data_IF_501989378454
#
_entry.id   IF_501989378454
#
_cell.length_a   1.000
_cell.length_b   1.000
_cell.length_c   1.000
_cell.angle_alpha   90.00
_cell.angle_beta   90.00
_cell.angle_gamma   90.00
#
_symmetry.space_group_name_H-M   'P 1'
#
loop_
_entity.id
_entity.type
_entity.pdbx_description
1 polymer ?
#
# COMPACT_ATOMS: atom_id res chain seq x y z
N UNK A 1 47.73 45.34 -7.08
CA UNK A 1 46.65 45.39 -6.05
C UNK A 1 45.89 44.29 -7.53
N UNK A 2 45.60 43.33 -7.94
CA UNK A 2 45.40 42.54 -8.48
C UNK A 2 43.66 41.75 -7.97
N UNK A 3 42.73 42.40 -8.52
CA UNK A 3 40.90 42.04 -7.73
C UNK A 3 40.34 40.68 -8.44
N UNK A 4 40.59 39.49 -8.15
CA UNK A 4 39.64 38.35 -8.61
C UNK A 4 38.42 38.95 -8.57
N UNK A 5 37.56 38.55 -9.60
CA UNK A 5 36.07 39.20 -9.11
C UNK A 5 35.62 37.32 -9.65
N UNK A 6 35.47 36.26 -8.30
CA UNK A 6 34.72 35.18 -8.45
C UNK A 6 33.30 35.02 -8.82
N UNK A 7 33.12 34.93 -9.92
CA UNK A 7 31.87 34.81 -10.51
C UNK A 7 31.13 33.34 -10.11
N UNK A 8 30.17 33.69 -8.66
CA UNK A 8 29.70 32.54 -8.39
C UNK A 8 28.41 32.36 -9.61
N UNK A 9 29.19 30.79 -10.43
CA UNK A 9 28.06 30.42 -11.36
C UNK A 9 26.65 29.76 -10.46
N UNK A 10 25.32 30.27 -10.13
CA UNK A 10 24.32 29.61 -9.51
C UNK A 10 23.62 28.70 -11.05
N UNK A 11 23.98 27.94 -10.77
CA UNK A 11 23.50 26.59 -11.80
C UNK A 11 21.54 26.50 -11.45
N UNK A 12 20.89 26.95 -11.57
CA UNK A 12 19.44 26.66 -11.50
C UNK A 12 19.27 25.54 -12.41
N UNK A 13 19.53 24.24 -11.59
CA UNK A 13 19.25 22.90 -12.01
C UNK A 13 17.34 23.38 -12.61
N UNK A 14 16.67 23.26 -13.31
CA UNK A 14 15.28 23.37 -13.60
C UNK A 14 15.00 21.93 -13.89
N UNK A 15 14.43 21.40 -13.07
CA UNK A 15 13.56 20.42 -12.82
C UNK A 15 12.52 20.12 -13.56
N UNK A 16 12.71 19.53 -14.80
CA UNK A 16 11.48 18.79 -15.77
C UNK A 16 10.72 18.59 -15.04
N UNK A 17 9.36 18.55 -14.45
CA UNK A 17 8.40 18.20 -14.26
C UNK A 17 7.80 17.19 -15.35
N UNK A 18 7.92 16.44 -16.23
CA UNK A 18 6.80 15.95 -17.22
C UNK A 18 6.45 14.68 -16.18
N UNK A 19 5.15 14.32 -16.28
CA UNK A 19 4.00 13.81 -16.08
C UNK A 19 4.69 12.53 -15.15
N UNK A 20 4.58 12.39 -13.94
CA UNK A 20 4.87 11.06 -13.50
C UNK A 20 3.50 10.03 -13.22
N UNK A 21 4.03 8.79 -13.05
CA UNK A 21 2.94 8.02 -12.35
C UNK A 21 2.99 8.00 -10.89
N UNK A 22 1.77 8.46 -9.94
CA UNK A 22 1.54 8.82 -9.06
C UNK A 22 0.83 7.62 -7.88
N UNK A 23 1.01 7.94 -6.96
CA UNK A 23 0.60 7.37 -5.42
C UNK A 23 -0.22 7.80 -4.91
N UNK A 24 -1.31 7.21 -5.06
CA UNK A 24 -2.51 7.77 -4.49
C UNK A 24 -2.99 7.07 -2.92
N UNK A 25 -2.61 7.68 -2.01
CA UNK A 25 -2.83 7.30 -0.91
C UNK A 25 -4.82 7.19 -0.12
N UNK A 26 -4.81 5.70 0.10
CA UNK A 26 -6.26 5.67 0.06
C UNK A 26 -7.01 5.03 -1.01
N UNK A 27 -6.74 4.99 -2.27
CA UNK A 27 -7.29 4.64 -3.51
C UNK A 27 -7.28 2.80 -3.61
N UNK A 28 -8.46 2.52 -4.33
CA UNK A 28 -8.26 1.51 -4.82
C UNK A 28 -7.26 1.09 -6.24
N UNK A 29 -6.47 0.46 -5.99
CA UNK A 29 -5.13 0.15 -6.71
C UNK A 29 -5.66 -1.62 -7.08
N UNK A 30 -5.92 -1.12 -8.90
CA UNK A 30 -6.06 -2.58 -9.82
C UNK A 30 -4.91 -3.29 -10.25
N UNK A 31 -4.99 -4.80 -10.08
CA UNK A 31 -3.90 -5.16 -10.54
C UNK A 31 -4.03 -5.10 -12.02
N UNK A 32 -2.93 -4.57 -12.88
CA UNK A 32 -2.90 -4.53 -14.37
C UNK A 32 -3.05 -5.70 -15.36
N UNK A 33 -3.07 -6.53 -14.67
CA UNK A 33 -2.92 -8.25 -15.28
C UNK A 33 -4.34 -8.66 -15.07
N UNK A 34 -4.91 -8.49 -13.97
CA UNK A 34 -6.23 -9.18 -13.59
C UNK A 34 -7.50 -8.19 -13.71
N UNK A 35 -7.07 -6.82 -13.62
CA UNK A 35 -8.21 -6.11 -13.37
C UNK A 35 -8.84 -6.09 -12.19
N UNK A 36 -8.42 -6.63 -10.76
CA UNK A 36 -9.45 -6.81 -9.95
C UNK A 36 -8.48 -6.03 -8.93
N UNK A 37 -8.94 -5.55 -7.69
CA UNK A 37 -8.36 -4.85 -6.44
C UNK A 37 -7.25 -5.49 -6.06
N UNK A 38 -6.29 -4.83 -5.72
CA UNK A 38 -4.93 -5.66 -4.56
C UNK A 38 -5.52 -5.80 -3.60
N UNK A 39 -5.38 -7.05 -3.12
CA UNK A 39 -5.24 -7.60 -1.98
C UNK A 39 -4.01 -8.38 -1.31
N UNK A 40 -3.46 -7.44 -0.46
CA UNK A 40 -2.01 -7.77 0.18
C UNK A 40 -1.90 -6.68 1.30
N UNK A 41 -2.96 -6.96 2.26
CA UNK A 41 -2.83 -6.40 3.47
C UNK A 41 -1.75 -6.79 4.40
N UNK A 42 -1.29 -5.92 5.16
CA UNK A 42 0.05 -6.23 6.58
C UNK A 42 1.07 -6.60 5.66
N UNK A 43 1.40 -5.66 4.74
CA UNK A 43 2.12 -6.17 3.97
C UNK A 43 3.81 -6.04 3.91
N UNK A 44 5.03 -6.97 3.86
CA UNK A 44 6.01 -6.64 3.35
C UNK A 44 6.10 -6.46 2.05
N UNK A 45 7.53 -6.19 1.58
CA UNK A 45 8.28 -5.83 0.39
C UNK A 45 9.54 -6.17 0.49
N UNK A 46 10.04 -7.31 -1.03
CA UNK A 46 11.47 -7.31 -1.31
C UNK A 46 11.09 -7.52 -2.21
N UNK A 47 12.64 -6.88 -2.51
CA UNK A 47 13.48 -6.12 -3.86
C UNK A 47 14.06 -6.75 -4.60
N UNK A 48 14.33 -7.76 -5.95
CA UNK A 48 15.30 -8.42 -6.19
C UNK A 48 15.56 -7.99 -7.45
N UNK A 49 16.50 -7.43 -7.96
CA UNK A 49 16.82 -7.38 -9.60
C UNK A 49 16.06 -5.92 -10.04
N UNK A 50 15.82 -5.15 -9.54
CA UNK A 50 15.19 -3.92 -9.89
C UNK A 50 13.40 -3.82 -9.74
N UNK A 51 12.57 -5.22 -9.09
CA UNK A 51 11.63 -5.60 -9.13
C UNK A 51 11.60 -5.94 -7.54
N UNK A 52 10.41 -4.80 -6.77
CA UNK A 52 9.68 -5.03 -6.57
C UNK A 52 8.31 -5.88 -5.88
N UNK A 53 8.81 -6.39 -4.90
CA UNK A 53 8.11 -8.19 -4.74
C UNK A 53 6.49 -7.25 -3.40
N UNK A 54 5.22 -7.24 -3.44
CA UNK A 54 4.39 -6.85 -2.64
C UNK A 54 3.75 -8.06 -2.04
N UNK A 55 3.98 -8.82 -0.74
CA UNK A 55 3.78 -10.05 -0.40
C UNK A 55 2.98 -9.63 0.91
N UNK A 56 1.41 -9.97 1.16
CA UNK A 56 0.59 -9.56 2.07
C UNK A 56 -0.58 -10.52 1.98
N UNK A 57 -1.83 -9.80 2.98
CA UNK A 57 -2.80 -10.64 2.99
C UNK A 57 -3.50 -10.73 1.99
N UNK A 58 -4.61 -11.60 1.45
CA UNK A 58 -5.84 -11.88 0.99
C UNK A 58 -6.98 -12.06 1.88
N UNK A 59 -7.76 -10.78 1.30
CA UNK A 59 -9.12 -10.24 2.47
C UNK A 59 -10.04 -9.92 2.12
N UNK A 60 -11.08 -10.77 0.75
CA UNK A 60 -11.74 -10.73 0.35
C UNK A 60 -12.69 -11.48 0.70
N UNK A 61 -13.04 -12.54 1.27
CA UNK A 61 -13.94 -12.91 2.07
C UNK A 61 -13.47 -12.56 3.42
N UNK A 62 -13.03 -11.70 4.17
CA UNK A 62 -13.24 -11.70 5.76
C UNK A 62 -11.77 -11.80 6.27
N UNK A 63 -11.56 -12.14 7.36
CA UNK A 63 -10.72 -12.38 8.34
C UNK A 63 -9.58 -13.77 8.42
N UNK A 64 -10.56 -14.58 8.07
CA UNK A 64 -10.21 -16.04 8.18
C UNK A 64 -9.42 -16.09 6.73
N UNK A 65 -7.85 -16.92 7.30
CA UNK A 65 -6.92 -17.35 6.76
C UNK A 65 -7.34 -17.49 4.53
N UNK A 66 -6.95 -16.78 3.96
CA UNK A 66 -7.62 -16.98 2.65
C UNK A 66 -6.50 -17.41 1.60
N UNK A 67 -5.28 -16.98 1.32
CA UNK A 67 -4.03 -17.02 0.92
C UNK A 67 -3.06 -15.63 1.46
N UNK A 68 -1.75 -15.72 1.25
CA UNK A 68 -0.56 -14.86 1.89
C UNK A 68 -0.31 -14.49 -0.07
N UNK A 69 -0.70 -13.87 -1.07
CA UNK A 69 -0.54 -13.10 -2.32
C UNK A 69 0.42 -12.27 -2.65
N UNK A 70 0.97 -12.37 -3.67
CA UNK A 70 2.05 -11.48 -3.85
C UNK A 70 1.79 -10.90 -5.56
N UNK A 71 2.49 -9.52 -5.27
CA UNK A 71 2.58 -8.76 -6.71
C UNK A 71 3.81 -8.43 -6.74
N UNK A 72 4.06 -7.77 -8.05
CA UNK A 72 5.34 -7.39 -8.73
C UNK A 72 5.25 -6.29 -9.00
N UNK A 73 5.99 -4.81 -9.26
CA UNK A 73 6.10 -3.77 -9.61
C UNK A 73 7.77 -3.32 -10.40
N UNK A 74 7.94 -2.94 -11.18
CA UNK A 74 8.90 -2.06 -11.66
C UNK A 74 9.29 -0.58 -10.80
N UNK A 75 7.76 0.22 -10.24
CA UNK A 75 7.66 1.69 -10.12
C UNK A 75 7.16 1.93 -8.88
N UNK A 76 6.97 0.56 -8.11
CA UNK A 76 6.09 0.85 -7.36
C UNK A 76 4.50 1.21 -7.06
N UNK A 77 3.73 1.39 -8.40
CA UNK A 77 2.87 2.14 -8.52
C UNK A 77 1.83 1.03 -9.54
N UNK A 78 2.20 0.85 -10.68
CA UNK A 78 1.80 -0.30 -11.56
C UNK A 78 1.90 -2.08 -10.98
N UNK A 79 1.10 -2.37 -10.38
CA UNK A 79 1.27 -4.22 -10.12
C UNK A 79 0.68 -5.01 -11.00
N UNK A 80 1.37 -5.88 -11.17
CA UNK A 80 0.97 -7.26 -11.45
C UNK A 80 0.85 -8.50 -10.28
N UNK A 81 -0.53 -8.88 -10.47
CA UNK A 81 -0.78 -9.93 -9.50
C UNK A 81 0.04 -11.12 -10.16
N UNK A 82 1.30 -12.03 -9.10
CA UNK A 82 1.95 -13.27 -9.39
C UNK A 82 1.52 -14.23 -8.83
N UNK A 83 1.08 -14.55 -8.09
CA UNK A 83 0.25 -15.85 -7.77
C UNK A 83 0.29 -15.88 -5.88
N UNK A 84 -0.58 -16.77 -5.08
CA UNK A 84 -0.15 -17.26 -4.25
C UNK A 84 0.79 -18.06 -3.97
N UNK A 85 1.19 -17.54 -2.59
CA UNK A 85 2.23 -17.87 -2.38
C UNK A 85 2.15 -19.26 -1.07
N UNK A 86 1.22 -18.87 -0.19
CA UNK A 86 0.32 -20.18 0.65
C UNK A 86 -1.01 -20.02 0.77
N UNK A 87 -1.52 -20.76 0.94
CA UNK A 87 -3.11 -20.79 0.51
C UNK A 87 -3.54 -21.65 1.92
N UNK A 88 -5.02 -21.30 2.34
CA UNK A 88 -5.33 -21.93 3.18
C UNK A 88 -5.80 -23.43 2.69
N UNK A 89 -5.46 -24.84 3.98
CA UNK A 89 -5.77 -25.79 3.48
C UNK A 89 -7.51 -26.47 4.06
N UNK A 90 -7.48 -27.52 3.48
CA UNK A 90 -9.30 -27.75 3.37
C UNK A 90 -9.02 -28.96 5.16
N UNK A 91 -7.91 -29.02 5.25
CA UNK A 91 -7.46 -29.74 6.92
C UNK A 91 -7.40 -29.01 8.24
N UNK A 92 -7.85 -29.73 9.01
CA UNK A 92 -7.63 -28.79 10.41
C UNK A 92 -6.16 -28.85 10.36
N UNK A 93 -5.19 -27.58 11.23
CA UNK A 93 -4.23 -26.97 11.23
C UNK A 93 -4.24 -25.81 11.55
N UNK A 94 -2.85 -24.83 11.34
CA UNK A 94 -2.79 -23.31 11.72
C UNK A 94 -3.17 -22.81 10.16
N UNK A 95 -3.22 -23.27 9.14
CA UNK A 95 -3.28 -23.33 7.75
C UNK A 95 -4.95 -23.44 7.18
N UNK A 96 -5.36 -24.31 8.19
CA UNK A 96 -7.11 -25.08 8.12
C UNK A 96 -7.97 -23.95 7.95
N UNK A 97 -9.49 -24.28 7.88
CA UNK A 97 -10.58 -23.14 7.96
C UNK A 97 -10.27 -22.49 9.28
N UNK A 98 -10.89 -21.05 9.28
CA UNK A 98 -11.10 -20.41 10.98
C UNK A 98 -10.19 -19.77 11.26
N UNK A 99 -9.19 -20.12 10.45
CA UNK A 99 -7.46 -19.63 10.92
C UNK A 99 -7.21 -18.38 10.53
N UNK A 100 -6.36 -17.77 11.50
CA UNK A 100 -5.89 -15.93 11.35
C UNK A 100 -4.07 -16.51 10.98
N UNK A 101 -3.75 -15.83 9.65
CA UNK A 101 -2.61 -16.38 9.28
C UNK A 101 -2.37 -14.45 8.75
N UNK A 102 -1.41 -13.99 9.34
CA UNK A 102 -1.44 -12.36 9.20
C UNK A 102 0.10 -11.82 9.14
N UNK A 103 0.14 -10.55 8.87
CA UNK A 103 1.56 -10.05 8.34
C UNK A 103 2.71 -10.79 7.89
N UNK A 104 2.79 -11.63 6.95
CA UNK A 104 3.71 -12.41 6.21
C UNK A 104 4.37 -11.32 5.79
N UNK A 105 5.72 -11.41 5.91
CA UNK A 105 7.31 -10.85 5.88
C UNK A 105 8.38 -11.88 5.18
N UNK A 106 9.06 -11.69 4.15
CA UNK A 106 9.56 -12.62 3.65
C UNK A 106 11.45 -11.75 3.60
N UNK A 107 12.14 -12.88 3.81
CA UNK A 107 13.95 -12.30 3.39
C UNK A 107 14.13 -13.27 2.70
N UNK A 108 15.48 -13.33 1.94
CA UNK A 108 16.24 -14.04 1.66
C UNK A 108 17.18 -14.47 1.85
N UNK A 109 17.26 -15.90 2.31
CA UNK A 109 18.88 -16.40 2.70
C UNK A 109 19.67 -16.65 1.77
N UNK A 110 21.16 -15.59 2.15
CA UNK A 110 21.90 -15.68 0.88
C UNK A 110 22.77 -17.12 0.65
N UNK A 111 22.98 -17.53 1.67
CA UNK A 111 24.00 -18.56 1.92
C UNK A 111 23.47 -19.78 1.39
N UNK A 112 21.83 -20.20 1.35
CA UNK A 112 20.99 -21.28 1.00
C UNK A 112 20.47 -21.07 -0.34
N UNK A 113 20.34 -19.51 -0.58
CA UNK A 113 19.54 -18.69 -1.55
C UNK A 113 17.89 -18.93 -1.58
N UNK A 114 17.59 -19.49 -0.43
CA UNK A 114 16.01 -19.75 -0.22
C UNK A 114 15.13 -18.35 0.55
N UNK A 115 13.97 -18.51 0.41
CA UNK A 115 13.35 -17.36 0.51
C UNK A 115 12.48 -17.89 1.84
N UNK A 116 12.69 -16.96 3.08
CA UNK A 116 12.14 -17.43 4.09
C UNK A 116 10.77 -16.76 4.58
N UNK A 117 9.66 -17.27 4.74
CA UNK A 117 8.93 -16.48 5.24
C UNK A 117 7.95 -16.53 6.66
N UNK A 118 8.11 -15.16 7.24
CA UNK A 118 7.72 -15.27 8.66
C UNK A 118 6.08 -14.80 8.98
N UNK A 119 5.05 -15.26 9.39
CA UNK A 119 3.59 -15.44 9.50
C UNK A 119 3.32 -15.16 11.20
N UNK A 120 2.31 -14.45 11.62
CA UNK A 120 1.72 -14.21 13.00
C UNK A 120 0.41 -15.83 12.79
N UNK A 121 0.55 -16.35 13.54
CA UNK A 121 -0.33 -17.35 13.50
C UNK A 121 -1.24 -17.76 14.53
N UNK A 122 -2.67 -17.65 14.47
CA UNK A 122 -3.57 -17.39 15.38
C UNK A 122 -4.97 -18.63 15.22
N UNK A 123 -5.27 -18.88 16.41
CA UNK A 123 -6.76 -18.92 16.19
C UNK A 123 -7.74 -17.60 16.05
N UNK A 124 -9.10 -17.96 15.94
CA UNK A 124 -9.73 -16.66 15.63
C UNK A 124 -10.56 -15.81 16.52
N UNK A 125 -10.36 -16.47 18.04
CA UNK A 125 -9.88 -15.34 19.40
C UNK A 125 -8.23 -14.89 20.01
N UNK A 126 -7.58 -15.24 19.12
CA UNK A 126 -5.84 -14.52 19.24
C UNK A 126 -5.32 -15.36 20.64
N UNK A 127 -5.95 -16.71 20.53
CA UNK A 127 -5.40 -17.17 21.95
C UNK A 127 -3.74 -18.07 21.42
N UNK A 128 -3.56 -18.58 20.64
CA UNK A 128 -2.12 -19.74 19.80
C UNK A 128 -1.42 -18.46 20.38
N UNK A 129 -1.30 -17.27 19.62
CA UNK A 129 -0.60 -16.18 19.73
C UNK A 129 1.13 -16.84 19.54
N UNK A 130 1.20 -17.11 18.30
CA UNK A 130 2.36 -17.96 17.41
C UNK A 130 2.58 -17.18 16.28
N UNK A 131 4.27 -17.60 16.11
CA UNK A 131 4.91 -17.16 14.70
C UNK A 131 4.76 -18.37 14.01
N UNK A 132 4.66 -18.58 12.57
CA UNK A 132 4.85 -19.96 11.25
C UNK A 132 6.00 -19.40 10.45
N UNK A 133 6.47 -19.60 10.12
CA UNK A 133 8.12 -20.20 9.03
C UNK A 133 7.62 -21.19 7.92
N UNK A 134 7.72 -20.29 7.04
CA UNK A 134 7.63 -21.41 5.71
C UNK A 134 8.44 -21.11 4.47
N UNK A 135 9.03 -21.75 3.60
CA UNK A 135 10.06 -21.84 2.72
C UNK A 135 9.66 -21.56 1.31
N UNK A 136 10.20 -20.90 0.29
CA UNK A 136 10.53 -20.98 -1.00
C UNK A 136 11.57 -20.77 -1.85
N UNK A 137 11.50 -21.40 -2.92
CA UNK A 137 13.00 -21.29 -4.02
C UNK A 137 12.45 -20.00 -4.76
N UNK A 138 11.67 -18.91 -4.96
CA UNK A 138 11.49 -17.81 -5.51
C UNK A 138 10.59 -16.70 -4.47
N UNK A 139 10.66 -15.35 -4.78
CA UNK A 139 10.15 -14.30 -4.49
C UNK A 139 8.29 -14.87 -4.22
N UNK A 140 7.99 -14.52 -5.49
CA UNK A 140 6.58 -15.21 -5.95
C UNK A 140 6.16 -16.47 -6.03
N UNK A 141 7.24 -17.13 -5.38
CA UNK A 141 7.38 -18.98 -5.53
C UNK A 141 5.62 -19.66 -4.74
N UNK A 142 5.50 -20.95 -4.97
CA UNK A 142 5.12 -22.01 -3.81
C UNK A 142 6.08 -21.97 -2.71
N UNK A 143 5.31 -21.65 -1.30
CA UNK A 143 5.84 -21.95 -0.20
C UNK A 143 5.64 -23.06 0.49
N UNK A 144 6.51 -23.43 1.13
CA UNK A 144 6.16 -24.92 2.12
C UNK A 144 6.06 -24.53 3.58
N UNK A 145 4.56 -24.48 4.14
CA UNK A 145 4.88 -24.09 5.50
C UNK A 145 5.63 -25.17 6.15
N UNK A 146 6.74 -25.19 7.13
CA UNK A 146 7.34 -25.50 7.86
C UNK A 146 6.63 -26.26 9.59
N UNK A 147 6.38 -25.24 10.19
CA UNK A 147 5.74 -25.49 11.60
C UNK A 147 4.97 -24.11 12.26
N UNK A 148 4.51 -23.51 13.14
CA UNK A 148 4.31 -22.93 13.96
C UNK A 148 4.75 -23.18 15.59
N UNK A 149 5.52 -22.12 16.42
CA UNK A 149 5.28 -22.07 17.70
C UNK A 149 5.54 -20.64 18.28
N UNK A 150 5.96 -20.75 19.54
CA UNK A 150 5.36 -19.61 20.88
C UNK A 150 7.24 -19.34 21.01
N UNK A 151 7.65 -18.08 20.16
CA UNK A 151 9.24 -17.70 20.26
C UNK A 151 9.70 -17.82 22.02
N UNK A 152 10.80 -18.44 21.77
CA UNK A 152 11.81 -18.98 23.27
C UNK A 152 10.29 -18.91 24.39
N UNK A 153 9.29 -19.45 23.94
CA UNK A 153 7.94 -19.98 24.87
C UNK A 153 7.28 -18.39 24.91
N UNK A 154 7.35 -17.06 24.42
CA UNK A 154 6.63 -15.70 24.22
C UNK A 154 5.43 -16.12 24.04
N UNK A 155 4.62 -15.03 23.93
CA UNK A 155 3.47 -14.84 23.21
C UNK A 155 3.87 -14.05 21.94
N UNK A 156 2.88 -14.08 20.90
CA UNK A 156 3.44 -13.68 19.85
C UNK A 156 2.60 -13.17 18.48
N UNK A 157 1.96 -12.34 18.52
CA UNK A 157 0.36 -11.62 17.52
C UNK A 157 1.40 -10.42 16.09
N UNK A 158 1.22 -9.62 16.33
CA UNK A 158 1.62 -8.76 15.22
C UNK A 158 3.10 -8.86 15.24
N UNK A 159 3.43 -9.41 13.62
CA UNK A 159 5.08 -9.33 13.83
C UNK A 159 5.29 -8.06 12.36
N UNK A 160 6.78 -8.06 12.33
CA UNK A 160 7.45 -7.55 11.63
C UNK A 160 9.02 -8.57 11.32
N UNK A 161 9.75 -8.15 10.73
CA UNK A 161 10.81 -8.85 10.11
C UNK A 161 11.99 -8.05 9.43
N UNK A 162 12.68 -8.11 9.92
CA UNK A 162 14.06 -6.60 9.92
C UNK A 162 15.20 -7.54 9.36
N UNK A 163 16.05 -7.84 8.24
CA UNK A 163 17.41 -8.06 7.70
C UNK A 163 18.34 -6.84 7.88
N UNK A 164 19.46 -7.01 8.91
CA UNK A 164 20.58 -5.94 8.74
C UNK A 164 21.65 -6.24 7.57
N UNK A 165 22.54 -5.05 7.23
CA UNK A 165 23.56 -5.42 6.16
C UNK A 165 24.27 -6.51 6.32
N UNK A 166 24.73 -6.65 7.67
CA UNK A 166 25.70 -8.32 7.77
C UNK A 166 24.66 -9.33 7.42
N UNK A 167 23.67 -9.41 7.49
CA UNK A 167 23.11 -10.87 7.00
C UNK A 167 22.25 -11.34 8.73
N UNK A 168 22.52 -10.42 9.56
CA UNK A 168 21.65 -11.16 10.61
C UNK A 168 20.36 -10.77 10.43
N UNK A 169 19.50 -11.88 10.85
CA UNK A 169 17.62 -11.26 10.65
C UNK A 169 17.02 -11.33 11.92
N UNK A 170 16.08 -10.23 12.19
CA UNK A 170 15.73 -10.18 13.66
C UNK A 170 13.89 -10.21 13.52
N UNK A 171 12.96 -11.22 14.21
CA UNK A 171 11.78 -10.83 14.67
C UNK A 171 11.30 -10.13 15.01
N UNK A 172 10.45 -8.62 14.60
CA UNK A 172 9.73 -7.95 15.58
C UNK A 172 8.69 -8.74 16.05
N UNK A 173 8.02 -8.00 17.21
CA UNK A 173 6.78 -9.11 17.81
C UNK A 173 6.20 -8.75 18.57
N UNK A 174 4.70 -8.16 18.88
CA UNK A 174 4.45 -7.89 20.15
C UNK A 174 3.73 -9.13 21.18
N UNK A 175 4.11 -9.01 21.92
CA UNK A 175 4.14 -9.58 23.15
C UNK A 175 2.97 -9.56 24.53
N UNK A 176 2.06 -9.71 23.87
CA UNK A 176 0.37 -9.38 25.07
C UNK A 176 0.76 -9.29 26.50
N UNK A 177 1.48 -10.03 27.22
CA UNK A 177 2.14 -10.16 28.65
C UNK A 177 3.55 -9.27 28.78
N UNK A 178 4.63 -8.50 27.86
CA UNK A 178 5.35 -7.95 28.30
C UNK A 178 5.26 -6.54 27.56
N UNK A 179 5.50 -6.62 26.59
CA UNK A 179 5.14 -5.23 25.29
C UNK A 179 5.97 -5.88 23.87
N UNK A 180 7.06 -5.23 23.64
CA UNK A 180 7.26 -5.27 22.00
C UNK A 180 8.87 -5.99 22.37
N UNK A 181 8.84 -6.85 21.27
CA UNK A 181 10.43 -7.38 21.50
C UNK A 181 11.30 -7.12 19.96
N UNK A 182 12.22 -7.44 20.31
CA UNK A 182 13.47 -7.57 19.05
C UNK A 182 14.06 -8.78 19.10
N UNK A 183 13.68 -10.12 18.38
CA UNK A 183 14.52 -11.66 18.50
C UNK A 183 15.18 -11.91 17.80
N UNK A 184 16.42 -12.06 18.14
CA UNK A 184 17.52 -12.57 16.78
C UNK A 184 17.03 -13.92 16.30
N UNK A 185 17.28 -14.60 14.74
CA UNK A 185 17.27 -15.65 14.50
C UNK A 185 18.15 -16.20 14.02
N UNK A 186 18.38 -17.37 14.04
CA UNK A 186 18.83 -18.68 13.69
C UNK A 186 19.66 -18.08 12.12
N UNK A 187 21.12 -18.54 12.12
CA UNK A 187 21.59 -18.31 10.60
C UNK A 187 20.94 -18.83 9.72
N UNK A 188 20.15 -19.80 9.51
CA UNK A 188 19.08 -20.12 8.74
C UNK A 188 17.54 -19.10 8.32
N UNK A 189 17.61 -18.43 9.43
CA UNK A 189 16.33 -17.80 9.35
C UNK A 189 15.09 -18.82 9.86
N UNK A 190 15.29 -19.74 10.28
CA UNK A 190 14.62 -20.94 10.12
C UNK A 190 13.83 -20.92 11.80
N UNK A 191 14.26 -20.48 12.88
CA UNK A 191 14.10 -20.17 14.47
C UNK A 191 14.66 -19.25 14.76
N UNK A 192 14.29 -19.11 16.14
CA UNK A 192 14.84 -17.52 17.10
C UNK A 192 15.56 -18.39 18.02
N UNK A 193 17.23 -17.42 18.39
CA UNK A 193 18.25 -17.24 18.70
C UNK A 193 17.78 -16.65 20.34
N UNK A 194 18.03 -15.67 20.35
CA UNK A 194 17.97 -14.76 21.44
C UNK A 194 17.13 -13.37 21.38
N UNK A 195 16.44 -13.37 22.41
CA UNK A 195 15.66 -11.52 22.71
C UNK A 195 16.69 -10.48 22.96
N UNK A 196 17.14 -9.64 21.56
CA UNK A 196 18.12 -8.79 21.54
C UNK A 196 17.62 -7.68 22.36
N UNK A 197 16.19 -6.86 22.33
CA UNK A 197 15.98 -6.04 23.20
C UNK A 197 13.99 -5.99 23.33
N UNK A 198 14.21 -5.75 24.14
CA UNK A 198 12.21 -5.61 24.59
C UNK A 198 11.90 -4.03 25.44
N UNK A 199 11.11 -3.73 25.15
CA UNK A 199 10.26 -2.94 26.17
C UNK A 199 9.16 -3.33 26.75
N UNK A 200 8.82 -2.92 27.65
CA UNK A 200 7.87 -2.97 28.44
C UNK A 200 6.78 -1.88 27.60
N UNK A 201 5.97 -1.37 26.91
CA UNK A 201 5.32 -1.08 26.23
C UNK A 201 4.83 -1.59 24.84
N UNK A 202 3.48 -1.27 24.71
CA UNK A 202 2.82 -2.07 23.61
C UNK A 202 2.81 -1.62 22.47
N UNK A 203 3.69 -1.92 21.68
CA UNK A 203 3.42 -1.26 19.56
C UNK A 203 3.22 -2.71 19.31
N UNK A 204 1.93 -2.48 18.91
CA UNK A 204 1.95 -3.65 17.84
C UNK A 204 2.57 -3.29 16.25
N UNK A 205 2.25 -3.75 15.24
CA UNK A 205 2.45 -3.69 13.97
C UNK A 205 4.20 -3.34 13.55
N UNK A 206 4.68 -3.93 14.49
CA UNK A 206 6.14 -3.32 14.67
C UNK A 206 6.92 -3.34 12.88
N UNK A 207 7.48 -2.44 12.49
CA UNK A 207 8.39 -2.15 11.41
C UNK A 207 9.93 -1.83 12.11
N UNK A 208 10.96 -2.05 11.10
CA UNK A 208 12.03 -1.81 11.66
C UNK A 208 12.62 -1.05 10.39
N UNK A 209 13.72 -0.05 10.04
CA UNK A 209 14.38 0.36 9.68
C UNK A 209 15.79 1.08 10.15
N UNK A 210 16.85 0.98 9.36
CA UNK A 210 18.38 1.75 9.22
C UNK A 210 18.54 2.66 8.38
N UNK A 211 18.37 3.61 8.92
CA UNK A 211 19.33 4.68 7.69
C UNK A 211 20.41 5.92 8.42
N UNK A 212 21.49 6.17 7.84
CA UNK A 212 22.19 6.85 8.56
C UNK A 212 23.02 6.54 9.42
N UNK A 213 22.72 5.26 9.86
CA UNK A 213 23.83 4.61 11.00
C UNK A 213 22.71 4.26 12.39
N UNK A 214 21.32 5.00 12.09
CA UNK A 214 20.07 4.73 13.18
C UNK A 214 19.43 4.23 12.46
N UNK A 215 18.96 3.01 13.87
CA UNK A 215 18.02 1.88 13.81
C UNK A 215 16.80 3.16 14.16
N UNK A 216 15.36 3.04 13.19
CA UNK A 216 13.98 3.30 13.35
C UNK A 216 13.20 1.98 13.54
N UNK A 217 12.54 1.90 14.59
CA UNK A 217 11.40 0.90 15.02
C UNK A 217 9.97 1.68 14.95
N UNK A 218 9.20 1.37 14.50
CA UNK A 218 8.00 1.97 13.99
C UNK A 218 6.53 0.69 14.49
N UNK A 219 5.74 1.12 15.60
CA UNK A 219 4.52 0.37 15.87
C UNK A 219 3.18 1.47 16.03
N UNK A 220 2.11 0.53 15.89
CA UNK A 220 0.68 0.94 16.53
C UNK A 220 0.44 1.18 17.90
N UNK A 221 -0.55 1.43 18.66
CA UNK A 221 -0.95 1.16 19.83
C UNK A 221 -1.99 0.37 19.47
N UNK A 222 -2.92 -0.97 20.66
CA UNK A 222 -3.38 -1.62 20.65
C UNK A 222 -4.86 -1.41 20.61
N UNK A 223 -5.22 -0.97 19.62
CA UNK A 223 -6.46 -0.35 19.18
C UNK A 223 -7.43 -1.19 18.65
N UNK A 224 -7.22 -2.30 18.25
CA UNK A 224 -7.86 -3.47 17.32
C UNK A 224 -7.54 -2.98 15.72
N UNK A 225 -8.95 -2.45 14.90
CA UNK A 225 -8.81 -2.57 13.50
C UNK A 225 -9.02 -0.88 13.70
N UNK A 226 -9.18 -0.21 14.80
CA UNK A 226 -9.83 1.43 14.56
C UNK A 226 -7.79 1.77 14.51
N UNK A 227 -7.71 2.90 14.38
CA UNK A 227 -6.51 3.44 13.93
C UNK A 227 -5.87 4.66 14.90
N UNK A 228 -4.61 4.51 15.16
CA UNK A 228 -4.26 5.41 16.05
C UNK A 228 -3.15 6.47 15.67
N UNK A 229 -2.69 6.82 16.30
CA UNK A 229 -1.03 7.88 16.42
C UNK A 229 -0.37 7.64 16.72
N UNK A 230 0.08 6.51 15.97
CA UNK A 230 1.35 5.28 15.69
C UNK A 230 2.76 6.16 15.96
N UNK A 231 3.69 5.10 16.72
CA UNK A 231 4.85 5.80 17.43
C UNK A 231 6.21 5.29 16.95
N UNK A 232 7.30 5.69 16.90
CA UNK A 232 8.35 4.93 16.50
C UNK A 232 9.33 5.46 18.14
N UNK A 233 10.20 4.42 17.61
CA UNK A 233 12.19 4.65 19.00
C UNK A 233 12.79 4.50 17.92
N UNK A 234 14.32 5.18 18.91
CA UNK A 234 15.64 4.73 17.43
C UNK A 234 16.36 4.53 18.28
N UNK A 235 17.53 3.94 17.98
CA UNK A 235 18.98 3.40 18.63
C UNK A 235 19.85 3.32 17.84
N UNK A 236 21.29 3.87 17.86
CA UNK A 236 22.35 3.05 17.23
C UNK A 236 22.91 1.62 17.29
N UNK A 237 22.34 0.97 17.80
CA UNK A 237 22.17 -0.67 18.20
C UNK A 237 20.71 -1.38 18.70
N UNK A 238 20.92 -2.43 17.95
CA UNK A 238 19.55 -3.20 18.05
C UNK A 238 19.47 -3.39 19.84
N UNK A 239 20.91 -3.76 20.56
CA UNK A 239 20.49 -3.92 21.53
C UNK A 239 20.10 -2.84 22.51
N UNK A 240 19.90 -1.66 22.30
CA UNK A 240 19.74 -0.13 22.68
C UNK A 240 21.19 0.26 22.81
N UNK A 241 20.82 1.35 24.42
CA UNK A 241 19.88 2.13 24.39
C UNK A 241 18.50 2.98 23.18
N UNK A 242 17.40 2.24 23.51
CA UNK A 242 16.51 2.98 22.56
C UNK A 242 15.89 3.82 23.25
N UNK A 243 15.30 5.17 22.18
CA UNK A 243 14.76 6.23 22.69
C UNK A 243 13.37 5.74 23.29
N UNK A 244 12.91 6.67 23.94
CA UNK A 244 11.25 6.30 24.17
C UNK A 244 10.59 7.00 23.14
N UNK A 245 9.21 5.81 23.12
CA UNK A 245 8.31 6.18 22.17
C UNK A 245 7.81 7.46 21.78
N UNK A 246 7.83 7.79 20.71
CA UNK A 246 7.22 9.47 20.21
C UNK A 246 6.18 9.46 19.60
N UNK A 247 5.50 9.76 18.81
CA UNK A 247 4.68 10.17 17.39
C UNK A 247 5.47 10.63 16.10
N UNK A 248 5.24 10.05 14.97
CA UNK A 248 5.68 10.71 13.87
C UNK A 248 4.68 11.41 12.75
N UNK A 249 3.40 11.27 12.59
CA UNK A 249 2.33 11.25 12.31
C UNK A 249 2.01 13.17 13.32
N UNK A 250 1.03 13.66 12.71
CA UNK A 250 0.58 14.80 13.75
C UNK A 250 -0.33 14.16 14.28
N UNK A 251 -0.12 13.99 15.75
CA UNK A 251 -1.23 13.91 16.31
C UNK A 251 -2.59 13.93 16.21
N UNK A 252 -3.44 12.94 16.90
CA UNK A 252 -5.03 13.22 16.33
C UNK A 252 -5.51 13.11 14.74
N UNK A 253 -4.51 12.80 14.09
CA UNK A 253 -4.88 12.04 12.52
C UNK A 253 -5.15 10.79 12.22
N UNK A 254 -4.45 10.11 13.50
CA UNK A 254 -4.51 8.39 13.43
C UNK A 254 -3.22 8.36 12.75
N UNK A 255 -2.07 8.55 12.55
CA UNK A 255 -1.26 8.27 11.43
C UNK A 255 -2.17 8.31 10.26
N UNK A 256 -3.00 9.58 10.08
CA UNK A 256 -4.02 9.42 8.82
C UNK A 256 -5.00 8.47 8.30
N UNK A 257 -5.44 7.85 9.43
CA UNK A 257 -6.32 7.12 9.28
C UNK A 257 -5.93 5.40 9.03
N UNK A 258 -4.48 4.98 9.37
CA UNK A 258 -3.72 4.22 9.00
C UNK A 258 -3.11 3.56 10.15
N UNK A 259 -2.77 2.15 10.04
CA UNK A 259 -1.88 1.20 11.18
C UNK A 259 -0.60 0.79 10.09
N UNK A 260 0.94 1.36 10.72
CA UNK A 260 2.12 0.93 10.05
C UNK A 260 1.95 -0.39 9.95
N UNK A 261 2.43 -0.58 8.51
CA UNK A 261 2.78 -2.39 8.36
C UNK A 261 4.30 -2.85 7.82
N UNK A 262 4.86 -1.48 6.93
CA UNK A 262 6.06 -1.81 6.42
C UNK A 262 6.82 -0.77 6.38
N UNK A 263 8.04 -0.18 6.58
CA UNK A 263 9.23 1.13 5.89
C UNK A 263 10.11 0.52 4.95
N UNK A 264 9.91 0.75 3.58
CA UNK A 264 10.33 0.39 2.43
C UNK A 264 11.32 1.78 2.43
N UNK A 265 12.97 0.96 2.69
CA UNK A 265 13.99 1.84 1.95
C UNK A 265 13.99 2.28 0.67
N UNK A 266 14.15 3.52 0.65
CA UNK A 266 14.16 4.69 -0.94
C UNK A 266 14.84 5.61 -0.55
N UNK A 267 16.28 5.13 -1.98
CA UNK A 267 17.37 5.57 -2.14
C UNK A 267 18.49 5.21 -0.79
N UNK A 268 19.24 6.28 -0.28
CA UNK A 268 20.41 6.13 0.70
C UNK A 268 20.05 6.17 2.17
N UNK A 269 19.04 7.19 2.20
CA UNK A 269 18.42 8.05 3.49
C UNK A 269 17.48 8.22 3.72
N UNK A 270 16.85 7.88 2.93
CA UNK A 270 14.86 8.35 2.79
C UNK A 270 14.19 6.81 3.05
N UNK A 271 12.69 6.73 3.39
CA UNK A 271 12.04 5.65 3.26
C UNK A 271 10.20 6.34 2.56
N UNK A 272 9.74 4.92 2.47
CA UNK A 272 7.86 4.89 2.33
C UNK A 272 7.66 4.46 3.60
N UNK A 273 6.79 5.33 4.08
CA UNK A 273 5.97 4.82 5.15
C UNK A 273 4.51 3.59 4.62
N UNK A 274 4.32 2.63 4.75
CA UNK A 274 3.79 1.67 4.37
C UNK A 274 2.10 1.67 5.70
N UNK A 275 1.13 1.81 5.52
CA UNK A 275 0.29 1.23 5.73
C UNK A 275 -1.03 1.07 5.65
N UNK A 276 -2.03 0.10 6.22
CA UNK A 276 -3.31 -0.20 5.92
C UNK A 276 -4.24 0.77 6.48
N UNK A 277 -5.58 0.93 5.94
CA UNK A 277 -6.43 1.62 6.33
C UNK A 277 -7.23 0.48 6.05
N UNK A 278 -7.81 0.08 7.13
CA UNK A 278 -8.50 -1.02 7.93
C UNK A 278 -10.21 -0.43 7.94
N UNK A 279 -10.71 -1.54 7.07
CA UNK A 279 -12.56 -1.39 7.13
C UNK A 279 -12.92 -2.20 7.73
N UNK A 280 -12.90 -2.71 9.13
CA UNK A 280 -13.04 -3.87 9.81
C UNK A 280 -14.82 -4.20 9.32
N UNK A 281 -15.51 -3.11 9.29
CA UNK A 281 -17.11 -3.86 8.45
C UNK A 281 -16.77 -4.62 7.24
N UNK A 282 -15.69 -4.34 6.48
CA UNK A 282 -15.99 -4.90 4.58
C UNK A 282 -14.45 -4.75 5.20
N UNK A 283 -13.95 -5.75 5.05
CA UNK A 283 -11.99 -6.34 4.77
C UNK A 283 -11.55 -6.00 3.18
N UNK A 284 -12.23 -6.67 2.74
CA UNK A 284 -12.05 -6.54 1.37
C UNK A 284 -11.80 -5.49 0.73
N UNK A 285 -12.80 -3.62 0.87
CA UNK A 285 -12.44 -2.32 0.81
C UNK A 285 -11.14 -1.91 1.60
N UNK A 286 -10.55 -2.56 2.59
CA UNK A 286 -9.11 -1.87 2.68
C UNK A 286 -8.42 -1.13 1.73
N UNK A 287 -7.81 -0.40 2.15
CA UNK A 287 -6.58 0.50 1.26
C UNK A 287 -5.40 0.59 2.11
N UNK A 288 -4.62 1.48 0.72
CA UNK A 288 -3.22 1.39 1.50
C UNK A 288 -2.86 2.59 1.61
N UNK A 289 -2.12 3.17 2.93
CA UNK A 289 -1.98 4.44 2.78
C UNK A 289 -0.33 4.60 2.69
N UNK A 290 0.14 4.60 1.62
CA UNK A 290 1.62 4.94 1.49
C UNK A 290 2.15 6.39 1.20
N UNK A 291 3.42 7.06 2.03
CA UNK A 291 3.27 8.56 1.94
C UNK A 291 5.23 8.48 2.53
N UNK A 292 6.21 9.27 1.46
CA UNK A 292 7.06 9.80 1.99
C UNK A 292 7.25 9.81 3.41
N UNK A 293 8.17 8.97 3.70
CA UNK A 293 8.53 8.77 5.37
C UNK A 293 10.08 9.83 5.36
N UNK A 294 10.05 11.02 5.46
CA UNK A 294 11.40 11.37 6.47
C UNK A 294 11.92 11.42 7.36
N UNK A 295 13.17 11.01 7.37
CA UNK A 295 13.99 10.58 8.61
C UNK A 295 15.10 11.16 8.55
N UNK A 296 15.67 11.69 9.34
CA UNK A 296 16.91 12.76 9.68
C UNK A 296 17.70 12.48 11.27
N UNK A 297 18.33 11.88 11.30
CA UNK A 297 19.63 11.89 12.82
C UNK A 297 18.92 10.67 13.67
N UNK A 298 17.96 11.11 14.54
CA UNK A 298 16.83 10.57 15.19
C UNK A 298 15.42 11.00 14.99
N UNK A 299 15.15 11.46 14.17
CA UNK A 299 13.75 12.20 13.80
C UNK A 299 12.95 11.98 12.78
N UNK A 300 11.68 10.98 12.73
CA UNK A 300 11.35 10.48 11.75
C UNK A 300 9.79 11.81 12.18
N UNK A 301 9.15 12.00 10.66
CA UNK A 301 8.31 12.82 10.30
C UNK A 301 7.50 12.51 9.46
N UNK A 302 6.02 12.17 9.05
CA UNK A 302 5.03 11.85 8.22
C UNK A 302 4.26 12.74 7.64
N UNK A 303 4.57 13.32 6.40
CA UNK A 303 3.28 14.43 6.12
C UNK A 303 2.17 14.10 5.02
N UNK A 304 0.80 13.63 4.91
CA UNK A 304 0.12 13.89 3.98
C UNK A 304 0.13 14.56 2.92
N UNK A 305 0.49 13.41 1.85
CA UNK A 305 0.32 14.17 0.41
C UNK A 305 -1.14 13.30 -0.53
N UNK A 306 -2.04 14.36 -1.05
CA UNK A 306 -3.18 13.37 -1.79
C UNK A 306 -2.95 12.60 -2.98
N UNK A 307 -1.48 13.10 -3.78
CA UNK A 307 -0.60 12.24 -4.37
C UNK A 307 0.93 13.01 -4.57
N UNK A 308 1.10 11.64 -4.40
CA UNK A 308 2.92 12.05 -5.11
C UNK A 308 3.48 10.84 -6.26
N UNK A 309 4.63 11.31 -6.49
CA UNK A 309 5.63 10.28 -7.27
C UNK A 309 7.26 10.32 -6.77
N UNK A 310 7.24 9.13 -7.28
CA UNK A 310 8.77 8.38 -6.92
C UNK A 310 9.53 8.33 -7.93
N UNK A 311 10.84 8.40 -7.86
CA UNK A 311 11.85 8.73 -8.42
C UNK A 311 12.78 7.54 -7.92
N UNK A 312 12.82 6.28 -8.28
CA UNK A 312 13.22 5.05 -7.71
C UNK A 312 14.66 5.29 -7.61
N UNK A 313 15.26 5.78 -9.59
CA UNK A 313 16.60 5.98 -9.61
C UNK A 313 17.63 7.05 -8.77
N UNK A 314 16.81 8.03 -8.54
CA UNK A 314 17.42 8.95 -7.67
C UNK A 314 17.03 9.00 -6.12
N UNK A 315 16.14 8.41 -5.46
CA UNK A 315 15.41 7.94 -4.34
C UNK A 315 14.54 9.14 -4.05
N UNK A 316 14.75 10.34 -4.81
CA UNK A 316 13.50 11.08 -4.61
C UNK A 316 12.03 11.08 -4.96
N UNK A 317 11.35 12.10 -4.35
CA UNK A 317 9.85 12.04 -4.33
C UNK A 317 9.38 13.81 -5.21
N UNK A 318 8.40 13.55 -5.12
CA UNK A 318 7.82 14.78 -5.16
C UNK A 318 6.30 14.92 -6.06
N UNK A 319 5.50 16.13 -5.05
CA UNK A 319 4.30 16.79 -5.46
C UNK A 319 4.22 16.77 -6.93
N UNK A 320 3.29 16.59 -7.33
CA UNK A 320 2.40 17.43 -8.70
C UNK A 320 2.56 18.62 -8.63
N UNK A 321 2.98 18.94 -9.65
CA UNK A 321 3.06 20.46 -10.05
C UNK A 321 2.04 21.21 -10.18
N UNK A 322 0.73 20.07 -10.80
CA UNK A 322 -0.56 20.77 -10.69
C UNK A 322 -1.67 19.32 -10.68
N UNK A 323 -2.97 19.77 -10.31
CA UNK A 323 -4.03 18.70 -10.52
C UNK A 323 -5.29 19.94 -10.96
N UNK A 324 -5.33 18.79 -12.58
CA UNK A 324 -7.06 18.96 -12.85
C UNK A 324 -7.41 18.32 -12.97
N UNK A 325 -9.47 19.13 -12.56
CA UNK A 325 -10.22 18.24 -11.61
C UNK A 325 -11.43 18.45 -12.75
N UNK A 326 -12.22 17.27 -13.26
CA UNK A 326 -12.94 17.30 -13.95
C UNK A 326 -14.39 16.70 -13.57
N UNK A 327 -15.99 17.49 -12.71
CA UNK A 327 -16.58 16.98 -12.87
C UNK A 327 -17.52 15.97 -13.38
N UNK A 328 -17.65 14.28 -12.70
CA UNK A 328 -18.23 13.51 -13.77
C UNK A 328 -20.06 14.06 -14.43
N UNK A 329 -20.64 14.77 -13.53
CA UNK A 329 -21.92 15.31 -14.19
C UNK A 329 -22.10 16.08 -15.54
N UNK A 330 -20.53 16.59 -15.67
CA UNK A 330 -20.26 17.69 -16.60
C UNK A 330 -20.06 16.80 -17.94
N UNK A 331 -19.30 15.90 -17.60
CA UNK A 331 -19.27 14.70 -18.85
C UNK A 331 -20.38 14.51 -19.76
N UNK A 332 -20.42 14.13 -20.99
CA UNK A 332 -20.92 13.52 -21.90
C UNK A 332 -21.68 12.46 -21.57
N UNK A 333 -23.09 12.21 -21.37
CA UNK A 333 -23.79 10.97 -20.65
C UNK A 333 -24.43 10.44 -21.55
N UNK A 334 -24.04 9.42 -22.13
CA UNK A 334 -24.85 8.54 -22.83
C UNK A 334 -25.63 6.72 -22.28
N UNK A 335 -26.00 6.44 -23.24
CA UNK A 335 -26.34 4.74 -22.64
C UNK A 335 -27.43 4.46 -21.38
N UNK A 336 -27.89 5.32 -21.31
CA UNK A 336 -28.85 5.47 -19.77
C UNK A 336 -27.75 6.17 -18.31
N UNK A 337 -27.04 6.36 -18.64
CA UNK A 337 -26.13 7.28 -17.87
C UNK A 337 -27.07 8.78 -17.65
N UNK A 338 -26.68 8.69 -16.04
CA UNK A 338 -27.54 10.19 -16.20
C UNK A 338 -26.89 11.01 -14.59
N UNK A 339 -27.15 12.20 -14.01
CA UNK A 339 -26.96 12.62 -13.36
C UNK A 339 -27.75 12.18 -11.86
N UNK A 340 -27.09 11.92 -10.95
CA UNK A 340 -27.16 11.90 -9.56
C UNK A 340 -27.37 12.76 -8.60
N UNK A 341 -27.74 12.79 -6.82
CA UNK A 341 -27.78 13.15 -6.60
C UNK A 341 -26.60 12.33 -5.24
N UNK A 342 -25.85 13.02 -5.06
CA UNK A 342 -24.77 12.37 -4.41
C UNK A 342 -24.12 13.17 -2.67
N UNK A 343 -24.56 13.29 -1.80
CA UNK A 343 -24.33 14.02 -0.73
C UNK A 343 -22.82 14.01 -0.67
N UNK A 344 -21.98 12.97 -1.30
CA UNK A 344 -20.46 12.68 -0.69
C UNK A 344 -19.34 13.11 -1.79
N UNK A 345 -20.31 13.41 -2.98
CA UNK A 345 -19.22 13.83 -4.27
C UNK A 345 -19.04 15.62 -3.97
N UNK A 346 -18.12 15.92 -4.91
CA UNK A 346 -18.03 17.27 -5.20
C UNK A 346 -19.28 17.53 -5.54
N UNK A 347 -19.72 19.30 -5.44
CA UNK A 347 -21.11 19.49 -6.01
C UNK A 347 -22.54 19.11 -5.25
N UNK A 348 -22.21 17.86 -4.82
CA UNK A 348 -23.27 17.06 -3.53
C UNK A 348 -23.68 16.29 -5.43
N UNK A 349 -23.42 16.26 -6.75
CA UNK A 349 -23.82 15.29 -7.54
C UNK A 349 -22.89 14.45 -8.75
N UNK A 350 -23.58 13.44 -9.30
CA UNK A 350 -22.47 12.41 -9.99
C UNK A 350 -23.12 12.15 -11.07
N UNK A 351 -22.25 11.60 -11.74
CA UNK A 351 -22.66 10.22 -13.07
C UNK A 351 -23.07 9.63 -12.69
N UNK A 352 -24.09 9.26 -12.56
CA UNK A 352 -24.34 7.80 -12.26
C UNK A 352 -25.10 6.68 -13.22
N UNK A 353 -25.74 5.38 -13.33
CA UNK A 353 -25.76 4.58 -14.01
C UNK A 353 -25.15 4.05 -15.01
N UNK A 354 -24.04 4.15 -14.35
CA UNK A 354 -22.80 3.69 -15.38
C UNK A 354 -22.65 1.90 -15.45
N UNK A 355 -22.64 1.20 -16.95
CA UNK A 355 -23.24 -0.46 -16.87
C UNK A 355 -24.39 -0.12 -17.41
N UNK A 356 -24.25 -1.51 -16.82
CA UNK A 356 -25.98 -1.81 -17.17
C UNK A 356 -26.04 -3.67 -16.84
N UNK A 357 -26.71 -3.59 -16.92
CA UNK A 357 -27.22 -5.18 -17.33
C UNK A 357 -27.19 -5.91 -18.98
N UNK A 358 -26.27 -6.59 -19.30
CA UNK A 358 -26.21 -7.52 -20.43
C UNK A 358 -27.41 -7.09 -21.18
N UNK A 359 -28.71 -7.31 -20.74
CA UNK A 359 -29.86 -7.45 -21.71
C UNK A 359 -30.73 -6.52 -21.73
N UNK A 360 -29.66 -5.07 -21.22
CA UNK A 360 -30.37 -3.97 -21.53
C UNK A 360 -30.15 -2.97 -22.58
N UNK A 361 -30.72 -2.52 -23.51
CA UNK A 361 -30.18 -0.91 -24.16
C UNK A 361 -29.73 0.24 -22.86
N UNK A 362 -29.66 0.09 -21.92
CA UNK A 362 -28.71 0.69 -20.67
C UNK A 362 -27.19 0.43 -20.77
N UNK A 363 -26.54 0.63 -21.22
CA UNK A 363 -25.19 0.58 -20.82
C UNK A 363 -24.52 1.76 -20.91
N UNK A 364 -24.77 2.65 -19.41
CA UNK A 364 -23.84 3.85 -19.49
C UNK A 364 -22.93 4.25 -19.19
N UNK A 365 -22.67 5.08 -20.34
CA UNK A 365 -21.21 5.86 -20.52
C UNK A 365 -21.23 7.13 -20.40
N UNK A 366 -20.09 7.31 -19.56
CA UNK A 366 -19.88 8.86 -19.05
C UNK A 366 -18.43 9.74 -19.73
N UNK A 367 -18.23 10.37 -20.52
CA UNK A 367 -17.16 10.82 -21.48
C UNK A 367 -16.79 12.15 -20.65
N UNK A 368 -15.41 12.24 -20.09
CA UNK A 368 -14.96 13.02 -19.83
C UNK A 368 -13.90 13.98 -20.99
N UNK A 369 -13.84 15.34 -21.08
CA UNK A 369 -13.24 16.06 -21.95
C UNK A 369 -11.94 16.50 -21.10
N UNK A 370 -10.64 16.07 -21.11
CA UNK A 370 -9.63 16.79 -20.44
C UNK A 370 -8.64 17.19 -21.56
N UNK A 371 -8.20 18.88 -20.87
CA UNK A 371 -7.12 19.34 -21.70
C UNK A 371 -6.05 18.91 -20.76
N UNK A 372 -5.09 18.43 -21.63
CA UNK A 372 -3.35 18.18 -20.33
C UNK A 372 -2.27 19.12 -21.43
N UNK A 373 -1.67 20.17 -20.40
CA UNK A 373 -0.30 20.80 -20.52
C UNK A 373 0.55 19.48 -20.19
N UNK A 374 1.76 18.18 -21.16
CA UNK A 374 2.28 17.52 -20.50
C UNK A 374 3.86 18.50 -20.71
N UNK A 375 3.90 19.41 -21.59
CA UNK A 375 5.24 20.09 -21.64
C UNK A 375 6.20 20.05 -22.57
N UNK A 376 5.97 18.04 -22.64
CA UNK A 376 6.99 17.54 -23.75
C UNK A 376 6.96 17.30 -25.13
N UNK A 377 4.92 17.24 -25.24
CA UNK A 377 4.37 17.55 -26.10
C UNK A 377 4.20 15.92 -26.99
N UNK A 378 4.57 15.14 -26.13
CA UNK A 378 4.57 13.54 -26.42
C UNK A 378 3.26 13.00 -25.49
N UNK A 379 3.04 11.66 -25.99
CA UNK A 379 2.14 11.12 -24.68
C UNK A 379 2.69 10.74 -23.74
N UNK A 380 2.40 10.91 -22.48
CA UNK A 380 2.97 10.88 -20.92
C UNK A 380 2.53 9.41 -20.55
N UNK A 381 2.71 8.74 -19.55
CA UNK A 381 1.94 7.92 -18.88
C UNK A 381 1.21 8.45 -17.56
N UNK A 382 0.31 8.66 -17.04
CA UNK A 382 0.04 9.18 -15.94
C UNK A 382 -1.10 8.43 -15.68
N UNK A 383 -0.98 8.64 -14.00
CA UNK A 383 -2.19 8.17 -13.23
C UNK A 383 -3.20 9.32 -13.10
N UNK A 384 -5.01 8.78 -13.51
CA UNK A 384 -5.98 9.16 -12.88
C UNK A 384 -6.52 8.42 -11.77
N UNK A 385 -7.15 9.67 -11.42
CA UNK A 385 -7.35 9.52 -9.52
C UNK A 385 -9.20 9.62 -10.32
N UNK A 386 -10.16 8.85 -10.18
CA UNK A 386 -11.54 8.69 -10.56
C UNK A 386 -12.29 8.29 -9.11
N UNK A 387 -12.63 9.70 -8.66
CA UNK A 387 -13.39 10.26 -7.66
C UNK A 387 -15.14 9.31 -7.47
N UNK A 388 -15.64 8.22 -6.86
CA UNK A 388 -16.26 7.56 -6.85
C UNK A 388 -17.16 7.05 -5.85
N UNK A 389 -18.45 7.06 -6.09
CA UNK A 389 -19.06 6.46 -5.21
C UNK A 389 -19.58 4.69 -5.56
N UNK A 390 -19.94 3.49 -4.57
CA UNK A 390 -20.08 2.45 -4.86
C UNK A 390 -21.28 1.93 -3.44
N UNK A 391 -21.99 2.34 -3.07
CA UNK A 391 -22.74 1.78 -1.96
C UNK A 391 -22.84 0.42 -1.82
N UNK A 392 -22.49 -0.25 -2.39
CA UNK A 392 -22.61 -2.26 -2.20
C UNK A 392 -21.50 -2.16 -1.38
N UNK A 393 -21.19 -3.60 -0.74
CA UNK A 393 -20.62 -4.70 -0.23
C UNK A 393 -19.27 -5.03 -1.22
N UNK A 394 -19.63 -5.10 -2.45
CA UNK A 394 -18.35 -6.32 -3.21
C UNK A 394 -17.97 -4.88 -3.98
N UNK A 395 -17.17 -5.12 -4.39
CA UNK A 395 -16.44 -4.09 -5.27
C UNK A 395 -17.75 -3.80 -7.01
N UNK A 396 -17.52 -3.29 -7.65
CA UNK A 396 -17.94 -2.65 -8.93
C UNK A 396 -16.79 -2.62 -9.81
N UNK A 397 -17.13 -2.36 -11.04
CA UNK A 397 -15.96 -2.63 -12.27
C UNK A 397 -16.21 -1.67 -13.56
N UNK A 398 -15.38 -0.99 -13.96
CA UNK A 398 -15.79 0.05 -15.42
C UNK A 398 -14.42 -0.31 -15.67
N UNK A 399 -14.77 -0.01 -17.48
CA UNK A 399 -13.74 -0.18 -18.68
C UNK A 399 -13.18 1.49 -18.96
N UNK A 400 -11.92 1.85 -18.53
CA UNK A 400 -11.76 3.05 -18.83
C UNK A 400 -11.37 3.15 -20.01
N UNK A 401 -11.23 3.81 -21.18
CA UNK A 401 -10.68 4.08 -22.77
C UNK A 401 -10.42 5.75 -22.07
N UNK A 402 -9.28 5.60 -22.92
CA UNK A 402 -8.55 7.35 -23.55
C UNK A 402 -9.07 6.90 -24.79
N UNK A 403 -8.93 8.69 -25.30
CA UNK A 403 -9.11 8.84 -26.79
C UNK A 403 -9.43 7.61 -27.79
N UNK A 404 -9.87 6.96 -27.55
CA UNK A 404 -10.87 5.75 -28.43
C UNK A 404 -9.71 4.20 -28.12
N UNK A 405 -9.05 4.63 -27.42
CA UNK A 405 -7.63 3.21 -26.99
C UNK A 405 -8.31 2.16 -26.51
N UNK A 406 -7.43 1.32 -26.26
CA UNK A 406 -8.04 -0.05 -25.31
C UNK A 406 -8.65 0.52 -24.19
N UNK A 407 -9.30 -0.58 -23.92
CA UNK A 407 -10.58 -0.06 -22.18
C UNK A 407 -9.63 -0.61 -21.62
N UNK A 408 -9.05 -0.09 -20.17
CA UNK A 408 -8.59 -1.13 -19.12
C UNK A 408 -9.51 -1.64 -18.06
N UNK A 409 -9.77 -2.27 -17.31
CA UNK A 409 -10.75 -2.61 -16.37
C UNK A 409 -9.86 -2.30 -15.12
N UNK A 410 -11.16 -1.11 -14.48
CA UNK A 410 -10.30 -0.74 -13.23
C UNK A 410 -11.71 -1.39 -11.90
N UNK A 411 -11.24 -1.43 -10.67
CA UNK A 411 -11.94 -2.04 -9.62
C UNK A 411 -12.62 -0.35 -8.98
N UNK A 412 -13.28 -0.95 -8.41
CA UNK A 412 -13.98 0.35 -7.85
C UNK A 412 -14.95 -0.29 -6.47
N UNK A 413 -13.85 -0.28 -5.11
CA UNK A 413 -14.32 -1.19 -4.09
C UNK A 413 -15.25 -0.55 -3.40
N UNK A 414 -15.71 -0.88 -2.15
CA UNK A 414 -17.09 -0.47 -1.48
C UNK A 414 -17.15 0.82 -0.72
N UNK A 415 -17.53 2.29 -0.76
CA UNK A 415 -17.53 2.94 -0.75
C UNK A 415 -18.42 3.54 0.88
N UNK A 416 -19.26 2.48 1.14
CA UNK A 416 -20.17 2.53 2.27
C UNK A 416 -20.06 2.78 3.38
N UNK A 417 -18.66 2.39 3.76
CA UNK A 417 -17.83 3.46 4.81
C UNK A 417 -17.68 4.42 5.22
N UNK A 418 -17.57 5.21 3.81
CA UNK A 418 -17.32 6.85 4.11
C UNK A 418 -18.61 7.36 4.23
N UNK A 419 -17.98 8.58 5.33
CA UNK A 419 -19.24 9.34 6.00
C UNK A 419 -19.34 10.72 5.32
N UNK A 420 -18.38 11.21 4.60
CA UNK A 420 -18.37 12.47 3.80
C UNK A 420 -17.58 12.56 2.58
N UNK A 421 -17.03 11.81 2.39
CA UNK A 421 -16.04 11.86 0.85
C UNK A 421 -16.47 10.31 0.23
N UNK A 422 -16.39 11.01 -1.27
CA UNK A 422 -16.27 9.65 -2.24
C UNK A 422 -15.10 9.22 -2.16
N UNK A 423 -14.98 7.59 -2.89
CA UNK A 423 -13.81 6.95 -2.82
C UNK A 423 -12.81 7.42 -3.91
N UNK A 424 -11.72 7.07 -4.00
CA UNK A 424 -10.74 7.00 -4.98
C UNK A 424 -10.25 5.93 -5.77
N UNK A 425 -10.26 6.02 -7.24
CA UNK A 425 -9.67 4.57 -7.86
C UNK A 425 -8.63 4.94 -8.64
N UNK A 426 -7.15 4.65 -8.53
CA UNK A 426 -5.98 4.58 -9.15
C UNK A 426 -5.80 4.46 -10.49
N UNK A 427 -6.37 4.74 -11.39
CA UNK A 427 -5.89 4.07 -13.55
C UNK A 427 -5.10 5.02 -14.27
N UNK A 428 -4.32 3.99 -14.50
CA UNK A 428 -2.74 3.96 -15.43
C UNK A 428 -2.94 4.00 -16.97
N UNK A 429 -2.57 5.54 -17.14
CA UNK A 429 -3.28 5.92 -18.62
C UNK A 429 -2.24 6.46 -19.55
N UNK A 430 -1.92 6.80 -20.89
CA UNK A 430 -1.31 7.20 -21.51
C UNK A 430 -2.26 8.92 -21.96
N UNK A 431 -1.82 10.08 -21.92
CA UNK A 431 -2.69 11.37 -22.08
C UNK A 431 -1.41 11.60 -23.50
N UNK A 432 -2.06 12.41 -23.94
CA UNK A 432 -0.71 13.13 -25.07
C UNK A 432 -1.79 14.89 -24.60
N UNK A 433 -0.45 15.90 -25.13
CA UNK A 433 -0.44 17.47 -24.81
C UNK A 433 -2.06 17.71 -25.48
N UNK A 434 -2.99 18.57 -25.50
CA UNK A 434 -4.04 19.09 -25.44
C UNK A 434 -5.40 18.77 -25.31
N UNK A 435 -6.28 18.71 -25.85
CA UNK A 435 -7.68 17.25 -25.84
C UNK A 435 -7.32 16.29 -25.66
N UNK A 436 -7.79 15.75 -24.76
CA UNK A 436 -8.15 14.17 -24.43
C UNK A 436 -9.59 13.77 -24.18
N UNK A 437 -9.90 12.57 -24.53
CA UNK A 437 -11.28 12.03 -24.07
C UNK A 437 -11.02 10.76 -23.09
N UNK A 438 -11.70 10.79 -22.09
CA UNK A 438 -11.68 9.78 -21.00
C UNK A 438 -13.31 9.33 -20.92
N UNK A 439 -13.33 8.58 -21.67
CA UNK A 439 -14.56 7.67 -21.29
C UNK A 439 -14.52 6.30 -20.03
N UNK A 440 -15.38 6.30 -19.53
CA UNK A 440 -15.77 5.10 -18.34
C UNK A 440 -17.33 4.44 -18.74
N UNK A 441 -17.35 3.21 -18.99
CA UNK A 441 -18.77 2.42 -19.47
C UNK A 441 -18.36 0.98 -18.69
N UNK A 442 -19.39 0.37 -18.36
CA UNK A 442 -19.89 -0.95 -17.99
C UNK A 442 -18.55 -2.11 -18.64
N UNK A 443 -18.95 -3.21 -17.46
CA UNK A 443 -18.02 -4.29 -18.10
C UNK A 443 -18.94 -5.67 -18.22
N UNK A 444 -19.89 -5.77 -18.76
CA UNK A 444 -21.42 -6.24 -18.71
C UNK A 444 -21.97 -6.44 -17.54
N UNK A 445 -22.06 -5.12 -16.41
CA UNK A 445 -22.47 -5.35 -15.52
C UNK A 445 -22.73 -3.58 -15.05
N UNK A 446 -22.93 -3.31 -13.62
CA UNK A 446 -23.56 -1.78 -13.02
C UNK A 446 -21.94 -1.45 -12.72
N UNK A 447 -21.21 -0.55 -12.85
CA UNK A 447 -20.14 0.34 -12.77
C UNK A 447 -20.46 1.37 -11.43
N UNK A 448 -19.54 2.00 -11.07
CA UNK A 448 -19.85 3.00 -9.71
C UNK A 448 -20.31 4.13 -10.22
N UNK A 449 -20.73 5.34 -9.25
CA UNK A 449 -21.42 6.43 -10.08
C UNK A 449 -20.02 7.29 -9.87
N UNK A 450 -20.07 7.88 -10.90
CA UNK A 450 -18.68 9.15 -11.04
C UNK A 450 -18.69 10.24 -10.27
N UNK A 451 -18.05 10.68 -9.60
CA UNK A 451 -17.84 11.50 -9.11
C UNK A 451 -17.11 13.09 -9.45
N UNK A 452 -15.51 12.47 -9.51
CA UNK A 452 -14.49 13.52 -10.17
C UNK A 452 -13.67 12.95 -10.83
N UNK A 453 -13.11 13.14 -12.24
CA UNK A 453 -11.93 12.93 -12.47
C UNK A 453 -11.04 14.22 -12.50
N UNK A 454 -9.80 13.41 -11.47
CA UNK A 454 -8.48 14.18 -10.95
C UNK A 454 -7.26 13.70 -11.53
N UNK A 455 -6.43 14.61 -12.55
CA UNK A 455 -5.04 14.56 -12.88
C UNK A 455 -4.09 15.18 -12.01
N UNK A 456 -3.46 14.28 -11.66
CA UNK A 456 -2.17 14.92 -11.07
C UNK A 456 -1.00 14.91 -12.13
N UNK A 457 -0.33 15.65 -12.54
CA UNK A 457 0.56 16.51 -13.43
C UNK A 457 2.46 16.57 -12.77
#
# INVERSE_FOLDING_TARGET
>A
MYAFQNTLLVSLVAGCAGAALSIIPGATWTATNTGEHIQAHGAGIIEENGIYYMIGEEKTDGSAFQAVNCYSSSDLVEWSFEGQLLTRTEEDGDLGPNRVVERPKVIKNDDTGKYVMWLHIDSSDYQDARVGVATGDGVCGSYEYLESFRPLGFQSRDIGLFKDEDGSAYLLSEDREYGTRIIKLTDDYLDVDAVTFGWEYFAESPALIKRGGTYYIFGSHLTGWDPNDNVYSTATSLSGPWSNWTEFAPVGTNTYSSQVNYVLPLGTDKAIYMGDRWVSSNLAASTYIWLPLELYGTTASLTWYDSWSVDLTSGAWSEPASVLEYEGEDGELSGGARTIDCSQCSGGVAAGYIGGDSDSDNNGVVVLDADVDTQSGESERVTLNIRYLNGNTNPRYAAVSVNGGEAQTAAFISTAHHSDTAGSSAVHVKLKSGANTVQISGTGGWGPDIDELVIPL
#
